data_IF_842579276507
#
_entry.id   IF_842579276507
#
_cell.length_a   1.000
_cell.length_b   1.000
_cell.length_c   1.000
_cell.angle_alpha   90.00
_cell.angle_beta   90.00
_cell.angle_gamma   90.00
#
_symmetry.space_group_name_H-M   'P 1'
#
loop_
_entity.id
_entity.type
_entity.pdbx_description
1 polymer ?
#
# COMPACT_ATOMS: atom_id res chain seq x y z
N UNK A 1 27.31 57.54 7.79
CA UNK A 1 27.07 58.73 8.26
C UNK A 1 25.53 57.96 8.35
N UNK A 2 25.58 57.50 9.67
CA UNK A 2 25.08 58.07 11.33
C UNK A 2 23.47 59.05 11.28
N UNK A 3 22.91 57.92 12.15
CA UNK A 3 21.35 57.95 12.50
C UNK A 3 21.30 58.90 13.45
N UNK A 4 20.05 59.61 14.12
CA UNK A 4 18.88 58.83 14.46
C UNK A 4 17.36 59.83 14.26
N UNK A 5 16.43 58.96 15.33
CA UNK A 5 15.74 60.00 16.76
C UNK A 5 15.12 58.54 16.81
N UNK A 6 15.20 58.39 18.05
CA UNK A 6 14.66 57.47 19.19
C UNK A 6 13.84 57.98 19.56
N UNK A 7 12.48 57.10 20.57
CA UNK A 7 11.89 56.90 22.04
C UNK A 7 10.34 57.73 21.47
N UNK A 8 9.20 57.05 22.14
CA UNK A 8 9.39 56.67 23.08
C UNK A 8 8.29 55.91 22.97
N UNK A 9 8.22 54.88 24.15
CA UNK A 9 6.66 54.01 25.09
C UNK A 9 6.35 54.70 25.93
N UNK A 10 4.69 54.60 26.18
CA UNK A 10 3.78 53.85 26.70
C UNK A 10 2.84 54.31 26.91
N UNK A 11 1.70 53.44 27.73
CA UNK A 11 0.40 53.03 28.15
C UNK A 11 -0.76 53.10 27.56
N UNK A 12 -1.50 52.58 26.77
CA UNK A 12 -2.81 52.23 27.44
C UNK A 12 -3.64 51.23 26.28
N UNK A 13 -3.59 50.03 26.18
CA UNK A 13 -4.67 49.39 25.60
C UNK A 13 -5.79 49.14 26.56
N UNK A 14 -6.54 49.57 26.03
CA UNK A 14 -8.49 49.10 26.97
C UNK A 14 -9.22 49.68 25.86
N UNK A 15 -9.99 48.05 26.01
CA UNK A 15 -11.55 49.11 24.80
C UNK A 15 -11.62 48.83 23.53
N UNK A 16 -11.60 47.43 23.01
CA UNK A 16 -13.27 46.55 23.16
C UNK A 16 -13.07 45.36 21.60
N UNK A 17 -14.10 44.78 21.59
CA UNK A 17 -14.25 42.95 22.15
C UNK A 17 -13.77 42.39 21.34
N UNK A 18 -13.19 40.35 22.10
CA UNK A 18 -13.44 39.28 21.38
C UNK A 18 -14.72 38.75 21.84
N UNK A 19 -15.19 38.00 20.86
CA UNK A 19 -16.01 37.32 21.02
C UNK A 19 -15.04 35.71 21.59
N UNK A 20 -15.86 35.30 22.64
CA UNK A 20 -14.47 34.14 23.83
C UNK A 20 -15.90 32.67 22.92
N UNK A 21 -15.25 31.99 22.55
CA UNK A 21 -15.55 30.59 23.17
C UNK A 21 -14.29 29.67 22.24
N UNK A 22 -13.08 29.02 23.10
CA UNK A 22 -12.77 27.58 22.89
C UNK A 22 -12.17 27.16 24.60
N UNK A 23 -12.63 26.24 24.84
CA UNK A 23 -12.30 24.93 25.71
C UNK A 23 -11.72 24.05 24.75
N UNK A 24 -10.22 24.04 24.75
CA UNK A 24 -9.71 22.44 24.53
C UNK A 24 -10.22 21.61 25.31
N UNK A 25 -10.14 20.23 24.61
CA UNK A 25 -10.22 18.87 25.57
C UNK A 25 -11.03 18.22 25.34
N UNK A 26 -10.62 16.82 25.47
CA UNK A 26 -11.72 15.65 25.94
C UNK A 26 -13.02 14.99 25.21
N UNK A 27 -12.81 13.93 25.23
CA UNK A 27 -13.89 13.12 24.17
C UNK A 27 -13.36 12.41 22.67
N UNK A 28 -12.92 11.54 22.27
CA UNK A 28 -12.70 10.11 23.17
C UNK A 28 -13.82 9.62 23.15
N UNK A 29 -14.64 8.64 22.59
CA UNK A 29 -15.59 7.79 22.69
C UNK A 29 -17.32 8.22 22.32
N UNK A 30 -17.56 7.75 21.22
CA UNK A 30 -18.89 7.49 20.94
C UNK A 30 -20.38 8.02 20.59
N UNK A 31 -20.96 7.27 19.83
CA UNK A 31 -22.12 7.13 19.99
C UNK A 31 -23.27 7.95 18.53
N UNK A 32 -23.77 6.83 17.41
CA UNK A 32 -24.90 6.81 17.30
C UNK A 32 -25.33 5.44 17.39
N UNK A 33 -25.52 4.83 18.39
CA UNK A 33 -26.12 3.73 18.91
C UNK A 33 -27.76 4.12 18.82
N UNK A 34 -28.39 3.37 17.96
CA UNK A 34 -29.72 4.23 18.23
C UNK A 34 -30.50 2.44 18.26
N UNK A 35 -30.88 2.13 19.51
CA UNK A 35 -32.14 1.12 19.79
C UNK A 35 -33.05 1.56 19.41
N UNK A 36 -33.70 0.47 18.33
CA UNK A 36 -34.95 0.20 17.69
C UNK A 36 -35.67 -0.88 18.89
N UNK A 37 -36.51 -0.87 19.54
CA UNK A 37 -37.32 -2.32 20.10
C UNK A 37 -37.62 -3.41 19.41
N UNK A 38 -37.67 -4.42 19.53
CA UNK A 38 -37.54 -5.82 19.87
C UNK A 38 -39.13 -6.35 19.44
N UNK A 39 -39.45 -7.35 18.56
CA UNK A 39 -40.33 -8.41 18.26
C UNK A 39 -40.36 -8.91 16.55
N UNK A 40 -40.00 -9.51 15.83
CA UNK A 40 -40.25 -10.91 16.39
C UNK A 40 -39.87 -12.21 15.55
N UNK A 41 -39.36 -13.31 16.04
CA UNK A 41 -38.94 -14.51 15.72
C UNK A 41 -39.44 -14.70 14.33
N UNK A 42 -39.06 -15.19 13.18
CA UNK A 42 -38.82 -16.50 12.60
C UNK A 42 -38.03 -17.34 11.62
N UNK A 43 -37.04 -17.41 12.08
CA UNK A 43 -35.81 -18.96 10.88
C UNK A 43 -36.66 -19.28 9.74
N UNK A 44 -36.23 -19.16 8.90
CA UNK A 44 -35.86 -20.29 7.89
C UNK A 44 -34.88 -20.25 7.17
N UNK A 45 -34.13 -21.34 6.74
CA UNK A 45 -32.94 -21.49 5.40
C UNK A 45 -33.11 -21.11 4.47
N UNK A 46 -31.42 -20.49 4.11
CA UNK A 46 -30.80 -20.82 2.65
C UNK A 46 -32.05 -20.83 1.37
N UNK A 47 -31.65 -20.15 0.11
CA UNK A 47 -31.13 -19.86 -0.75
C UNK A 47 -30.52 -18.65 -1.52
N UNK A 48 -29.32 -19.01 -1.99
CA UNK A 48 -28.41 -17.98 -2.96
C UNK A 48 -29.13 -17.53 -4.11
N UNK A 49 -29.76 -16.41 -4.40
CA UNK A 49 -30.14 -15.71 -5.82
C UNK A 49 -29.73 -14.17 -5.57
N UNK A 50 -28.68 -13.34 -5.88
CA UNK A 50 -28.40 -12.26 -5.80
C UNK A 50 -29.58 -11.45 -7.04
N UNK A 51 -30.94 -11.46 -6.21
CA UNK A 51 -32.04 -10.43 -7.22
C UNK A 51 -31.73 -8.93 -6.60
N UNK A 52 -31.14 -8.17 -7.97
CA UNK A 52 -30.62 -6.90 -7.95
C UNK A 52 -32.09 -6.78 -7.46
N UNK A 53 -32.39 -5.40 -6.33
CA UNK A 53 -32.86 -4.64 -5.71
C UNK A 53 -33.02 -3.39 -6.23
N UNK A 54 -34.36 -3.66 -7.03
CA UNK A 54 -34.65 -2.02 -7.98
C UNK A 54 -34.58 -1.28 -7.07
N UNK A 55 -33.67 -0.31 -7.14
CA UNK A 55 -34.14 1.39 -6.02
C UNK A 55 -35.32 1.94 -6.33
N UNK A 56 -36.14 2.07 -4.80
CA UNK A 56 -37.36 2.60 -4.93
C UNK A 56 -37.20 4.02 -5.28
N UNK A 57 -36.43 4.59 -5.58
CA UNK A 57 -35.85 6.26 -6.02
C UNK A 57 -35.60 5.99 -7.86
N UNK A 58 -35.83 5.41 -8.35
CA UNK A 58 -36.02 4.74 -9.99
C UNK A 58 -37.73 4.91 -10.14
N UNK A 59 -38.47 4.03 -9.66
CA UNK A 59 -39.92 4.09 -9.60
C UNK A 59 -40.82 5.19 -9.31
N UNK A 60 -40.21 5.99 -8.43
CA UNK A 60 -40.55 7.73 -7.98
C UNK A 60 -39.77 8.74 -9.21
N UNK A 61 -38.92 8.68 -9.45
CA UNK A 61 -38.30 9.34 -10.38
C UNK A 61 -39.55 9.07 -11.64
N UNK A 62 -39.43 8.27 -11.98
CA UNK A 62 -40.04 7.72 -13.63
C UNK A 62 -41.99 8.32 -13.01
N UNK A 63 -42.26 7.80 -12.30
CA UNK A 63 -44.13 8.76 -12.08
C UNK A 63 -43.84 9.80 -11.78
N UNK A 64 -43.11 10.42 -11.71
CA UNK A 64 -42.94 12.03 -11.28
C UNK A 64 -42.35 12.40 -12.61
N UNK A 65 -41.83 11.75 -13.57
CA UNK A 65 -41.34 12.36 -15.07
C UNK A 65 -42.60 12.47 -15.72
N UNK A 66 -43.37 10.91 -15.89
CA UNK A 66 -44.78 10.77 -16.47
C UNK A 66 -45.37 11.88 -16.50
N UNK A 67 -45.59 12.62 -14.70
CA UNK A 67 -46.63 13.46 -14.73
C UNK A 67 -46.32 15.22 -15.17
N UNK A 68 -44.79 15.06 -15.96
CA UNK A 68 -44.46 16.32 -16.50
C UNK A 68 -44.00 15.85 -18.38
N UNK A 69 -45.13 14.76 -18.63
CA UNK A 69 -44.98 14.57 -20.44
C UNK A 69 -46.62 14.29 -20.14
N UNK A 70 -47.17 15.18 -19.78
CA UNK A 70 -48.52 15.37 -20.08
C UNK A 70 -49.01 16.53 -21.16
N UNK A 71 -48.83 15.84 -22.33
CA UNK A 71 -49.34 16.71 -23.76
C UNK A 71 -48.66 15.86 -24.64
N UNK A 72 -49.50 14.82 -24.91
CA UNK A 72 -49.72 14.24 -26.24
C UNK A 72 -50.43 12.55 -25.90
N UNK A 73 -50.74 12.44 -26.71
CA UNK A 73 -52.46 11.81 -26.42
C UNK A 73 -51.48 10.15 -26.57
N UNK A 74 -52.31 9.04 -26.15
CA UNK A 74 -52.98 8.06 -25.93
C UNK A 74 -53.11 7.19 -27.68
N UNK A 75 -52.04 6.16 -27.79
CA UNK A 75 -52.37 4.57 -28.22
C UNK A 75 -51.45 3.44 -28.24
N UNK A 76 -51.51 2.63 -27.30
CA UNK A 76 -50.78 1.44 -28.04
C UNK A 76 -49.85 0.41 -27.11
N UNK A 77 -50.26 -0.62 -26.99
CA UNK A 77 -49.36 -1.98 -25.98
C UNK A 77 -48.53 -2.37 -26.40
N UNK A 78 -47.50 -2.96 -25.81
CA UNK A 78 -47.05 -4.05 -25.31
C UNK A 78 -45.60 -4.50 -26.09
N UNK A 79 -44.54 -4.60 -25.44
CA UNK A 79 -43.14 -6.01 -25.39
C UNK A 79 -42.37 -5.39 -25.21
N UNK A 80 -40.64 -4.58 -25.41
CA UNK A 80 -40.12 -6.43 -24.99
C UNK A 80 -39.22 -6.29 -23.82
N UNK A 81 -38.90 -7.23 -23.13
CA UNK A 81 -37.84 -7.34 -21.89
C UNK A 81 -36.54 -7.91 -22.79
N UNK A 82 -35.85 -6.61 -23.43
CA UNK A 82 -34.03 -6.69 -23.71
C UNK A 82 -33.61 -5.33 -24.35
N UNK A 83 -32.83 -5.00 -23.10
CA UNK A 83 -31.94 -3.45 -23.51
C UNK A 83 -32.49 -2.18 -21.93
N UNK A 84 -31.48 -3.09 -20.81
CA UNK A 84 -31.39 -2.35 -19.72
C UNK A 84 -30.12 -0.88 -19.48
N UNK A 85 -29.16 -1.28 -20.43
CA UNK A 85 -28.03 -0.15 -20.70
C UNK A 85 -28.56 1.10 -21.86
N UNK A 86 -29.40 0.63 -22.16
CA UNK A 86 -29.90 2.15 -23.68
C UNK A 86 -30.77 2.45 -23.00
N UNK A 87 -31.64 1.90 -21.84
CA UNK A 87 -32.54 2.37 -21.51
C UNK A 87 -32.42 4.06 -20.45
N UNK A 88 -31.33 4.31 -20.25
CA UNK A 88 -30.98 5.29 -19.08
C UNK A 88 -30.83 6.51 -20.37
N UNK A 89 -30.09 6.27 -21.48
CA UNK A 89 -30.06 7.27 -22.73
C UNK A 89 -31.62 7.59 -23.31
N UNK A 90 -32.12 6.89 -23.19
CA UNK A 90 -33.63 6.86 -23.75
C UNK A 90 -34.60 7.78 -22.43
N UNK A 91 -34.41 7.49 -21.47
CA UNK A 91 -35.12 7.86 -20.79
C UNK A 91 -34.53 9.61 -20.56
N UNK A 92 -33.51 10.06 -20.77
CA UNK A 92 -33.12 11.98 -20.75
C UNK A 92 -33.73 12.17 -22.17
N UNK A 93 -34.07 11.39 -23.29
CA UNK A 93 -34.35 11.65 -24.81
C UNK A 93 -36.00 12.24 -24.27
N UNK A 94 -36.61 11.11 -23.55
CA UNK A 94 -37.66 11.56 -23.27
C UNK A 94 -38.25 12.94 -22.06
N UNK A 95 -37.27 13.27 -22.12
CA UNK A 95 -37.25 14.70 -20.78
C UNK A 95 -37.90 15.72 -21.80
N UNK A 96 -39.20 16.71 -21.18
CA UNK A 96 -39.15 18.00 -21.54
C UNK A 96 -38.10 19.19 -22.06
N UNK A 97 -37.93 19.96 -23.04
CA UNK A 97 -36.97 20.54 -23.59
C UNK A 97 -36.41 21.56 -22.74
N UNK A 98 -37.49 21.90 -21.52
CA UNK A 98 -36.89 22.87 -20.38
C UNK A 98 -36.13 21.98 -19.03
N UNK A 99 -36.39 20.86 -19.26
CA UNK A 99 -35.96 19.63 -18.31
C UNK A 99 -34.69 19.59 -19.09
N UNK A 100 -34.57 18.99 -20.22
CA UNK A 100 -33.15 18.87 -21.01
C UNK A 100 -32.32 20.04 -20.83
N UNK A 101 -32.77 21.14 -21.21
CA UNK A 101 -31.58 22.95 -21.15
C UNK A 101 -30.95 22.49 -19.73
N UNK A 102 -32.05 22.27 -18.58
CA UNK A 102 -31.23 22.48 -17.34
C UNK A 102 -30.30 21.61 -17.27
N UNK A 103 -30.41 20.18 -17.81
CA UNK A 103 -29.67 18.75 -17.83
C UNK A 103 -28.23 19.40 -18.17
N UNK A 104 -28.53 19.76 -19.45
CA UNK A 104 -27.40 20.73 -20.26
C UNK A 104 -26.53 21.78 -19.58
N UNK A 105 -27.27 22.33 -18.55
CA UNK A 105 -26.37 23.45 -18.21
C UNK A 105 -25.74 23.14 -16.96
N UNK A 106 -26.30 21.85 -15.98
CA UNK A 106 -25.68 21.38 -14.88
C UNK A 106 -24.49 20.56 -14.97
N UNK A 107 -24.29 19.90 -16.28
CA UNK A 107 -23.17 19.37 -17.28
C UNK A 107 -22.00 20.56 -17.50
N UNK A 108 -22.44 21.64 -18.01
CA UNK A 108 -22.10 22.86 -18.08
C UNK A 108 -21.43 23.23 -16.10
N UNK A 109 -21.77 23.34 -15.36
CA UNK A 109 -21.55 23.49 -14.22
C UNK A 109 -20.55 22.68 -13.56
N UNK A 110 -20.86 21.46 -13.99
CA UNK A 110 -19.85 20.45 -13.40
C UNK A 110 -18.67 20.05 -14.00
N UNK A 111 -18.43 20.85 -15.56
CA UNK A 111 -17.43 20.77 -15.96
C UNK A 111 -16.48 22.10 -15.41
N UNK A 112 -17.23 23.44 -14.88
CA UNK A 112 -16.61 24.27 -14.37
C UNK A 112 -16.03 24.12 -13.11
N UNK A 113 -16.60 22.79 -11.94
CA UNK A 113 -15.97 21.72 -10.94
C UNK A 113 -14.92 21.43 -11.47
N UNK A 114 -15.39 20.29 -12.43
CA UNK A 114 -13.95 19.55 -12.42
C UNK A 114 -13.01 20.70 -12.87
N UNK A 115 -12.94 21.70 -13.80
CA UNK A 115 -11.53 22.43 -13.74
C UNK A 115 -10.83 23.37 -12.29
N UNK A 116 -11.86 23.47 -11.70
CA UNK A 116 -11.68 23.98 -9.65
C UNK A 116 -10.40 22.68 -9.18
N UNK A 117 -11.39 21.52 -9.16
CA UNK A 117 -10.74 20.55 -8.63
C UNK A 117 -9.21 19.99 -9.08
N UNK A 118 -8.92 20.40 -10.36
CA UNK A 118 -7.63 20.62 -11.58
C UNK A 118 -6.92 21.59 -10.38
N UNK A 119 -7.11 22.51 -10.35
CA UNK A 119 -6.34 23.70 -9.92
C UNK A 119 -6.10 23.61 -8.21
N UNK A 120 -7.35 22.63 -7.57
CA UNK A 120 -6.83 22.00 -6.08
C UNK A 120 -5.55 21.05 -6.08
N UNK A 121 -6.10 20.12 -6.74
CA UNK A 121 -4.98 19.15 -7.14
C UNK A 121 -3.40 19.69 -7.45
N UNK A 122 -3.42 20.43 -8.04
CA UNK A 122 -2.31 21.18 -8.79
C UNK A 122 -1.38 21.90 -7.18
N UNK A 123 -2.46 22.36 -6.40
CA UNK A 123 -1.92 23.51 -5.28
C UNK A 123 -1.58 22.65 -4.47
N UNK A 124 -2.12 21.33 -4.17
CA UNK A 124 -2.10 20.42 -3.38
C UNK A 124 -0.71 19.89 -3.48
N UNK A 125 -0.16 19.40 -5.06
CA UNK A 125 0.97 18.96 -5.18
C UNK A 125 1.88 19.95 -5.20
N UNK A 126 1.73 20.94 -5.05
CA UNK A 126 3.02 21.99 -4.83
C UNK A 126 3.43 22.22 -3.25
N UNK A 127 2.35 22.32 -2.96
CA UNK A 127 2.14 22.18 -1.39
C UNK A 127 3.00 20.98 -0.84
N UNK A 128 2.55 19.82 -1.53
CA UNK A 128 3.18 18.32 -1.10
C UNK A 128 4.27 18.72 -0.73
N UNK A 129 5.31 18.97 -2.60
CA UNK A 129 6.74 19.19 -2.65
C UNK A 129 7.16 19.91 -1.79
N UNK A 130 6.59 21.46 -1.37
CA UNK A 130 7.22 22.54 -0.53
C UNK A 130 7.07 21.81 1.01
N UNK A 131 6.75 21.09 1.60
CA UNK A 131 6.93 20.03 2.56
C UNK A 131 7.62 19.02 2.70
N UNK A 132 7.65 18.67 1.58
CA UNK A 132 9.02 17.40 1.39
C UNK A 132 10.56 18.47 1.45
N UNK A 133 10.60 19.30 0.76
CA UNK A 133 11.83 20.01 0.98
C UNK A 133 12.05 20.46 2.52
N UNK A 134 11.03 20.21 3.33
CA UNK A 134 11.33 20.56 4.85
C UNK A 134 11.56 19.54 5.53
N UNK A 135 11.29 18.34 4.97
CA UNK A 135 11.28 17.13 5.43
C UNK A 135 12.69 16.48 4.99
N UNK A 136 13.16 17.38 3.76
CA UNK A 136 14.72 16.88 3.12
C UNK A 136 15.36 16.76 4.41
N UNK A 137 15.94 17.87 5.65
CA UNK A 137 17.20 17.67 6.50
C UNK A 137 16.66 16.46 7.58
N UNK A 138 15.15 15.99 7.95
CA UNK A 138 15.37 15.52 8.85
C UNK A 138 15.59 13.97 8.04
N UNK A 139 15.16 13.65 7.21
CA UNK A 139 15.47 12.26 5.90
C UNK A 139 17.29 12.20 5.82
N UNK A 140 17.65 13.25 5.73
CA UNK A 140 18.94 13.33 5.28
C UNK A 140 19.89 12.80 6.71
N UNK A 141 19.12 13.80 8.15
CA UNK A 141 19.75 13.39 9.36
C UNK A 141 19.60 12.03 9.91
N UNK A 142 18.88 11.29 9.23
CA UNK A 142 18.54 10.21 9.41
C UNK A 142 19.16 9.14 8.95
N UNK A 143 19.00 9.14 7.41
CA UNK A 143 20.50 8.83 6.94
C UNK A 143 21.58 8.77 7.49
N UNK A 144 22.24 9.83 7.63
CA UNK A 144 23.23 9.76 8.25
C UNK A 144 23.52 8.74 9.21
N UNK A 145 22.56 9.09 10.58
CA UNK A 145 22.31 8.06 11.40
C UNK A 145 22.41 6.34 11.31
N UNK A 146 21.65 6.22 10.40
CA UNK A 146 21.50 4.73 10.11
C UNK A 146 22.74 3.97 9.22
N UNK A 147 23.25 4.68 8.60
CA UNK A 147 24.80 4.75 7.83
C UNK A 147 26.34 4.78 9.03
N UNK A 148 25.79 5.38 10.12
CA UNK A 148 26.77 5.53 10.73
C UNK A 148 27.64 7.01 10.65
N UNK A 149 27.68 7.62 9.97
CA UNK A 149 28.51 8.79 9.15
C UNK A 149 28.14 9.85 10.29
N UNK A 150 27.23 10.03 11.34
CA UNK A 150 27.09 10.73 12.12
C UNK A 150 26.63 9.84 13.83
N UNK A 151 26.83 10.04 14.88
CA UNK A 151 26.43 9.48 15.81
C UNK A 151 25.05 10.36 16.63
N UNK A 152 24.08 9.65 17.36
CA UNK A 152 22.88 10.94 18.06
C UNK A 152 23.69 11.33 19.03
N UNK A 153 22.79 12.43 19.13
CA UNK A 153 23.52 13.08 19.89
C UNK A 153 22.70 12.84 21.25
N UNK A 154 23.15 13.20 22.77
CA UNK A 154 22.47 13.45 24.33
C UNK A 154 21.31 13.51 23.96
N UNK A 155 20.97 14.72 23.59
CA UNK A 155 19.28 15.66 23.99
C UNK A 155 18.54 14.80 23.02
N UNK A 156 19.27 14.21 21.46
CA UNK A 156 18.32 13.03 20.54
C UNK A 156 17.70 11.46 21.48
N UNK A 157 18.71 11.41 21.83
CA UNK A 157 18.67 10.33 22.57
C UNK A 157 17.76 9.98 23.96
N UNK A 158 18.00 11.41 24.98
CA UNK A 158 16.89 11.57 25.91
C UNK A 158 15.60 11.92 25.57
N UNK A 159 15.46 12.68 24.04
CA UNK A 159 14.31 12.74 23.80
C UNK A 159 13.30 11.57 23.16
N UNK A 160 14.29 10.64 22.53
CA UNK A 160 14.05 9.65 22.21
C UNK A 160 13.13 8.62 23.50
N UNK A 161 13.91 8.17 24.29
CA UNK A 161 13.72 7.75 25.36
C UNK A 161 12.10 7.98 26.11
N UNK A 162 12.25 9.29 26.01
CA UNK A 162 10.85 10.01 26.80
C UNK A 162 9.82 9.62 26.15
N UNK A 163 10.11 9.59 24.51
CA UNK A 163 9.10 9.37 23.37
C UNK A 163 8.35 8.03 23.54
N UNK A 164 9.59 7.32 24.04
CA UNK A 164 9.28 5.51 23.68
C UNK A 164 8.45 5.64 24.91
N UNK A 165 8.24 6.24 26.21
CA UNK A 165 7.94 5.86 27.24
C UNK A 165 9.01 5.77 28.69
N UNK A 166 10.15 5.31 28.30
CA UNK A 166 11.58 4.74 29.08
C UNK A 166 11.80 5.98 30.36
N UNK A 167 10.90 7.09 30.56
CA UNK A 167 10.53 7.75 31.56
C UNK A 167 10.44 7.33 32.98
N UNK A 168 10.92 6.03 33.60
CA UNK A 168 10.29 5.91 34.66
C UNK A 168 11.20 4.85 35.58
N UNK A 169 12.38 4.40 34.86
CA UNK A 169 13.29 3.27 35.63
C UNK A 169 14.37 4.12 35.68
N UNK A 170 15.51 4.14 37.01
CA UNK A 170 16.42 5.15 37.11
C UNK A 170 17.04 5.26 36.03
N UNK A 171 17.65 6.11 36.56
CA UNK A 171 19.25 6.50 36.03
C UNK A 171 19.95 5.21 36.98
N UNK A 172 19.96 3.74 36.17
CA UNK A 172 20.92 3.17 36.36
C UNK A 172 21.73 4.00 35.21
N UNK A 173 22.79 3.97 35.41
CA UNK A 173 24.18 3.81 34.51
C UNK A 173 23.89 2.62 34.65
N UNK A 174 23.69 1.52 33.33
CA UNK A 174 24.30 1.45 32.81
C UNK A 174 25.88 1.38 32.43
N UNK A 175 26.98 1.53 33.01
CA UNK A 175 28.55 1.67 32.62
C UNK A 175 28.29 0.08 32.00
N UNK A 176 27.81 -0.05 31.17
CA UNK A 176 28.17 -1.23 30.76
C UNK A 176 29.68 -0.67 29.87
N UNK A 177 30.30 -1.55 31.01
CA UNK A 177 31.49 -2.11 30.84
C UNK A 177 31.82 -2.60 29.16
N UNK A 178 32.95 -1.43 28.13
CA UNK A 178 32.38 -1.74 27.13
C UNK A 178 32.83 -3.49 27.07
N UNK A 179 31.84 -4.14 26.50
CA UNK A 179 32.16 -5.64 26.17
C UNK A 179 33.24 -6.00 25.30
N UNK A 180 34.84 -6.22 25.46
CA UNK A 180 35.59 -6.44 24.88
C UNK A 180 35.29 -8.00 23.94
N UNK A 181 34.87 -6.99 23.27
CA UNK A 181 34.08 -8.15 22.24
C UNK A 181 33.79 -7.88 21.06
N UNK A 182 32.72 -6.82 20.76
CA UNK A 182 31.54 -6.43 20.18
C UNK A 182 32.49 -5.67 18.74
N UNK A 183 32.81 -6.33 17.66
CA UNK A 183 32.91 -5.65 16.27
C UNK A 183 32.03 -4.51 16.63
N UNK A 184 32.94 -3.15 15.97
CA UNK A 184 32.30 -1.98 15.84
C UNK A 184 30.99 -1.94 15.28
N UNK A 185 29.85 -2.44 15.20
CA UNK A 185 28.50 -2.08 14.66
C UNK A 185 28.48 -0.76 13.93
N UNK A 186 28.70 -0.50 12.65
CA UNK A 186 28.86 0.73 12.04
C UNK A 186 27.12 0.90 12.02
N UNK A 187 26.69 2.15 12.59
CA UNK A 187 24.64 2.72 11.83
C UNK A 187 24.42 1.59 12.29
N UNK A 188 23.01 1.34 11.98
CA UNK A 188 21.65 0.72 12.06
C UNK A 188 22.01 -0.56 10.41
N UNK A 189 22.32 -1.65 10.86
CA UNK A 189 22.56 -2.59 10.09
C UNK A 189 21.26 -3.06 9.36
N UNK A 190 21.02 -2.98 8.04
CA UNK A 190 19.38 -3.85 7.79
C UNK A 190 18.13 -3.17 7.64
N UNK A 191 18.81 -1.73 8.12
CA UNK A 191 17.08 -0.86 8.69
C UNK A 191 16.37 -0.96 7.77
N UNK A 192 16.51 -1.03 6.38
CA UNK A 192 15.36 -0.69 5.32
C UNK A 192 14.83 -1.86 4.64
N UNK A 193 15.60 -2.78 4.79
CA UNK A 193 15.06 -4.49 4.48
C UNK A 193 14.22 -4.75 6.07
N UNK A 194 14.68 -4.70 7.08
CA UNK A 194 13.35 -4.68 8.47
C UNK A 194 12.27 -4.06 8.04
N UNK A 195 12.68 -2.74 7.80
CA UNK A 195 11.30 -1.78 7.50
C UNK A 195 10.37 -2.20 6.29
N UNK A 196 11.15 -2.88 5.64
CA UNK A 196 10.20 -3.13 4.18
C UNK A 196 9.72 -4.53 4.62
N UNK A 197 10.44 -5.61 5.39
CA UNK A 197 9.44 -6.96 6.13
C UNK A 197 8.36 -6.47 6.59
N UNK A 198 8.02 -5.52 7.30
CA UNK A 198 7.55 -5.07 8.64
C UNK A 198 6.05 -4.84 7.69
N UNK A 199 6.10 -4.11 6.16
CA UNK A 199 5.26 -3.38 5.23
C UNK A 199 4.31 -4.59 4.17
N UNK A 200 3.04 -5.27 4.52
CA UNK A 200 2.45 -6.11 4.57
C UNK A 200 2.64 -6.30 2.57
N UNK A 201 2.42 -5.29 2.30
CA UNK A 201 2.31 -5.61 0.53
C UNK A 201 3.77 -5.10 -0.07
N UNK A 202 4.62 -4.85 0.69
CA UNK A 202 6.03 -4.91 -0.04
C UNK A 202 6.76 -6.56 0.22
N UNK A 203 6.18 -6.80 1.42
CA UNK A 203 7.11 -8.15 2.03
C UNK A 203 6.56 -9.21 0.97
N UNK A 204 5.44 -9.39 1.02
CA UNK A 204 5.22 -10.41 -0.26
C UNK A 204 6.13 -10.73 -1.68
N UNK A 205 6.46 -9.49 -2.07
CA UNK A 205 7.43 -9.39 -3.19
C UNK A 205 8.73 -9.82 -2.78
N UNK A 206 8.75 -9.94 -1.57
CA UNK A 206 10.69 -9.99 -1.07
C UNK A 206 10.48 -11.15 -0.85
N UNK A 207 11.77 -12.11 -1.48
CA UNK A 207 12.11 -13.40 -1.87
C UNK A 207 13.55 -13.57 -0.89
N UNK A 208 13.89 -14.60 -0.32
CA UNK A 208 15.42 -14.85 0.73
C UNK A 208 16.62 -14.25 -0.20
N UNK A 209 16.38 -14.66 -1.70
CA UNK A 209 17.71 -13.94 -2.38
C UNK A 209 17.32 -12.30 -2.49
N UNK A 210 16.13 -11.96 -2.72
CA UNK A 210 16.38 -10.64 -2.54
C UNK A 210 16.56 -9.70 -1.54
N UNK A 211 16.74 -10.42 -0.12
CA UNK A 211 17.20 -9.67 1.47
C UNK A 211 18.61 -9.72 1.15
N UNK A 212 19.53 -10.95 0.52
CA UNK A 212 20.81 -10.74 0.33
C UNK A 212 20.62 -9.45 -0.02
N UNK A 213 20.34 -8.76 -0.91
CA UNK A 213 20.70 -7.92 -2.30
C UNK A 213 20.17 -6.13 -1.25
N UNK A 214 19.30 -6.39 -0.55
CA UNK A 214 18.56 -5.14 0.08
C UNK A 214 19.60 -5.46 1.30
N UNK A 215 20.07 -6.10 2.20
CA UNK A 215 21.20 -5.69 3.05
C UNK A 215 21.90 -4.23 2.65
N UNK A 216 22.17 -4.12 1.14
CA UNK A 216 22.70 -2.99 0.87
C UNK A 216 22.00 -2.24 0.56
N UNK A 217 21.21 -1.86 0.90
CA UNK A 217 20.15 -0.45 0.52
C UNK A 217 20.04 0.41 2.08
N UNK A 218 20.47 1.12 1.84
CA UNK A 218 20.82 2.79 2.29
C UNK A 218 20.33 3.58 2.64
N UNK A 219 19.15 4.13 1.66
CA UNK A 219 18.46 4.60 1.59
C UNK A 219 17.27 4.86 0.31
N UNK A 220 16.26 4.73 0.84
CA UNK A 220 14.99 5.60 -0.09
C UNK A 220 14.58 6.85 0.21
N UNK A 221 14.23 7.66 -0.94
CA UNK A 221 13.85 9.00 -0.88
C UNK A 221 12.79 9.27 -2.32
N UNK A 222 12.00 10.32 -1.77
CA UNK A 222 10.71 10.54 -2.68
C UNK A 222 11.01 12.11 -3.52
N UNK A 223 10.81 12.03 -4.69
CA UNK A 223 11.05 13.53 -5.24
C UNK A 223 9.89 13.25 -6.11
N UNK A 224 9.02 14.77 -6.11
CA UNK A 224 8.10 14.89 -7.30
C UNK A 224 8.52 15.32 -8.82
N UNK A 225 7.77 14.73 -9.56
CA UNK A 225 8.28 15.51 -11.27
C UNK A 225 8.01 16.98 -11.41
N UNK A 226 9.04 18.06 -11.76
CA UNK A 226 8.77 19.38 -11.41
C UNK A 226 8.43 19.67 -13.18
N UNK A 227 8.99 19.01 -13.69
CA UNK A 227 9.11 19.39 -15.44
C UNK A 227 8.45 18.49 -16.53
N UNK A 228 7.16 19.34 -16.67
CA UNK A 228 6.27 18.43 -17.54
C UNK A 228 5.18 17.51 -16.99
N UNK A 229 4.64 16.14 -17.44
CA UNK A 229 3.55 15.78 -16.41
C UNK A 229 4.02 15.56 -14.98
N UNK A 230 2.95 15.60 -14.09
CA UNK A 230 3.02 15.63 -12.70
C UNK A 230 3.02 14.00 -12.04
N UNK A 231 3.60 13.68 -10.99
CA UNK A 231 4.33 12.36 -10.94
C UNK A 231 5.22 12.40 -9.58
N UNK A 232 5.68 11.25 -9.05
CA UNK A 232 6.63 10.97 -8.39
C UNK A 232 7.71 10.44 -8.59
N UNK A 233 8.87 9.66 -7.83
CA UNK A 233 9.95 9.08 -8.33
C UNK A 233 10.15 8.73 -6.79
N UNK A 234 10.77 7.31 -6.58
CA UNK A 234 11.18 6.57 -5.91
C UNK A 234 12.72 6.33 -5.61
N UNK A 235 14.14 6.62 -5.22
CA UNK A 235 15.15 6.47 -5.14
C UNK A 235 15.71 5.60 -4.01
N UNK A 236 16.04 4.52 -4.35
CA UNK A 236 16.70 3.26 -3.37
C UNK A 236 18.50 3.73 -4.02
N UNK A 237 18.59 3.92 -2.95
CA UNK A 237 20.39 4.24 -2.75
C UNK A 237 21.01 2.80 -2.18
N UNK A 238 21.96 2.08 -2.81
CA UNK A 238 22.74 1.26 -2.54
C UNK A 238 24.00 1.47 -2.17
N UNK A 239 24.95 0.72 -1.23
CA UNK A 239 26.30 0.93 -0.72
C UNK A 239 27.19 0.52 -1.97
N UNK A 240 28.03 1.52 -1.80
CA UNK A 240 29.27 0.93 -3.71
C UNK A 240 30.25 -0.12 -2.99
N UNK A 241 29.57 -1.19 -1.90
CA UNK A 241 30.06 -2.18 -1.82
C UNK A 241 29.71 -3.55 -2.24
N UNK A 242 28.21 -2.90 -2.28
CA UNK A 242 27.48 -3.90 -3.28
C UNK A 242 28.01 -5.13 -4.05
N UNK A 243 28.08 -6.36 -3.94
CA UNK A 243 28.49 -7.02 -5.05
C UNK A 243 27.34 -7.69 -6.40
N UNK A 244 26.19 -7.00 -5.99
CA UNK A 244 25.11 -7.87 -6.99
C UNK A 244 25.02 -6.95 -8.37
N UNK A 245 25.02 -5.76 -8.36
CA UNK A 245 24.63 -5.20 -9.53
C UNK A 245 25.73 -3.55 -9.17
N UNK A 246 25.92 -3.03 -10.23
CA UNK A 246 26.77 -1.55 -10.61
C UNK A 246 26.01 -0.42 -10.12
N UNK A 247 24.76 -0.41 -10.30
CA UNK A 247 24.29 0.82 -9.55
C UNK A 247 24.56 1.41 -8.30
N UNK A 248 25.02 3.10 -8.28
CA UNK A 248 24.51 3.43 -6.87
C UNK A 248 23.23 3.68 -6.22
N UNK A 249 22.22 3.91 -7.55
CA UNK A 249 21.16 4.18 -7.10
C UNK A 249 20.13 3.46 -8.00
N UNK A 250 18.99 2.70 -7.76
CA UNK A 250 18.00 2.13 -8.59
C UNK A 250 17.08 3.37 -8.46
N UNK A 251 15.92 3.83 -9.63
CA UNK A 251 14.63 4.57 -9.29
C UNK A 251 13.74 3.81 -10.37
N UNK A 252 13.25 4.50 -9.60
CA UNK A 252 11.47 4.10 -10.03
C UNK A 252 10.56 5.35 -9.92
N UNK A 253 9.54 5.52 -11.38
CA UNK A 253 8.89 6.86 -11.14
C UNK A 253 7.72 6.48 -11.70
N UNK A 254 6.64 7.28 -11.24
CA UNK A 254 5.47 7.02 -11.87
C UNK A 254 4.50 8.47 -12.52
N UNK A 255 4.32 7.92 -13.34
CA UNK A 255 3.73 9.53 -14.12
C UNK A 255 1.80 9.35 -13.72
N UNK A 256 1.57 11.01 -13.92
CA UNK A 256 -0.12 11.04 -13.84
C UNK A 256 -0.05 11.29 -15.26
N UNK A 257 -1.33 10.93 -15.87
CA UNK A 257 -2.26 11.71 -16.69
C UNK A 257 -2.45 13.04 -16.53
N UNK A 258 -2.76 13.54 -17.84
CA UNK A 258 -2.78 15.17 -17.66
C UNK A 258 -5.02 16.06 -17.37
N UNK A 259 -5.36 14.94 -16.79
CA UNK A 259 -6.92 14.69 -16.98
C UNK A 259 -6.71 14.14 -15.68
N UNK A 260 -7.84 14.68 -14.47
CA UNK A 260 -8.26 13.73 -13.23
C UNK A 260 -9.00 13.38 -13.53
N UNK A 261 -8.77 11.91 -12.85
CA UNK A 261 -10.15 11.27 -12.84
C UNK A 261 -11.66 11.73 -12.54
N UNK A 262 -12.60 10.71 -12.34
CA UNK A 262 -13.93 11.21 -11.62
C UNK A 262 -13.90 11.42 -10.58
N UNK A 263 -13.30 10.72 -9.95
CA UNK A 263 -12.98 11.03 -8.32
C UNK A 263 -13.00 12.31 -7.88
N UNK A 264 -11.86 13.35 -9.27
CA UNK A 264 -11.19 14.47 -8.64
C UNK A 264 -9.66 14.06 -8.58
N UNK A 265 -9.42 13.16 -8.35
CA UNK A 265 -7.47 12.47 -8.03
C UNK A 265 -7.02 12.09 -9.36
N UNK A 266 -5.78 12.32 -9.07
CA UNK A 266 -4.64 11.95 -10.20
C UNK A 266 -5.01 10.37 -10.70
N UNK A 267 -4.71 9.80 -11.93
CA UNK A 267 -4.80 9.25 -12.42
C UNK A 267 -3.21 8.33 -12.65
N UNK A 268 -3.32 7.09 -12.59
CA UNK A 268 -1.43 6.77 -12.99
C UNK A 268 -1.66 6.47 -14.60
N UNK A 269 -0.59 7.05 -15.25
CA UNK A 269 -0.53 6.67 -17.03
C UNK A 269 0.18 5.40 -16.91
N UNK A 270 1.36 5.60 -16.20
CA UNK A 270 2.84 4.68 -16.55
C UNK A 270 4.03 4.21 -15.19
N UNK A 271 4.26 3.90 -15.46
CA UNK A 271 5.52 3.74 -14.41
C UNK A 271 7.00 3.30 -15.68
N UNK A 272 7.72 3.82 -15.21
CA UNK A 272 9.64 3.83 -15.51
C UNK A 272 10.18 3.29 -14.61
N UNK A 273 10.89 2.13 -14.32
CA UNK A 273 11.68 1.81 -13.90
C UNK A 273 13.49 1.85 -13.94
N UNK A 274 14.27 1.51 -13.50
CA UNK A 274 15.79 1.76 -14.15
C UNK A 274 15.76 0.43 -14.58
N UNK A 275 16.95 0.08 -15.17
CA UNK A 275 17.73 -1.14 -15.66
C UNK A 275 19.18 -1.54 -14.87
N UNK A 276 18.49 -2.11 -13.91
CA UNK A 276 19.61 -3.22 -12.93
C UNK A 276 20.62 -3.68 -13.79
N UNK A 277 22.03 -3.21 -14.15
CA UNK A 277 23.29 -3.56 -14.50
C UNK A 277 24.20 -4.49 -13.33
N UNK A 278 23.27 -5.85 -13.23
CA UNK A 278 24.23 -7.28 -12.81
C UNK A 278 25.31 -7.52 -12.90
N UNK A 279 26.09 -7.84 -11.90
CA UNK A 279 27.19 -7.93 -11.86
C UNK A 279 27.80 -8.98 -12.88
N UNK A 280 27.21 -10.33 -12.48
CA UNK A 280 26.93 -11.49 -13.52
C UNK A 280 25.36 -12.35 -13.20
N UNK A 281 25.48 -13.52 -14.10
CA UNK A 281 23.99 -13.93 -13.88
C UNK A 281 23.77 -14.73 -12.79
N UNK A 282 24.55 -15.09 -12.22
CA UNK A 282 24.71 -15.60 -10.90
C UNK A 282 24.04 -14.60 -9.80
N UNK A 283 23.90 -13.99 -9.25
CA UNK A 283 24.03 -12.40 -8.93
C UNK A 283 23.04 -11.98 -9.07
N UNK A 284 22.23 -12.53 -10.64
CA UNK A 284 20.87 -11.69 -10.93
C UNK A 284 20.06 -12.64 -10.33
N UNK A 285 18.80 -11.43 -9.33
CA UNK A 285 17.92 -12.38 -8.48
C UNK A 285 16.95 -12.22 -9.08
N UNK A 286 17.02 -11.59 -10.00
CA UNK A 286 14.89 -12.01 -10.90
C UNK A 286 15.25 -12.93 -12.19
N UNK A 287 16.56 -13.88 -12.21
CA UNK A 287 16.53 -15.03 -13.32
C UNK A 287 17.23 -16.04 -12.58
N UNK A 288 16.63 -17.78 -12.53
CA UNK A 288 17.26 -18.48 -12.30
C UNK A 288 18.16 -19.48 -13.62
N UNK A 289 19.43 -19.49 -12.93
CA UNK A 289 20.68 -20.01 -14.32
C UNK A 289 20.57 -21.48 -14.16
N UNK A 290 20.06 -21.83 -15.28
CA UNK A 290 20.24 -23.17 -15.98
C UNK A 290 21.13 -23.66 -17.18
N UNK A 291 21.89 -24.27 -16.49
CA UNK A 291 23.43 -24.68 -16.85
C UNK A 291 23.21 -25.87 -17.61
N UNK A 292 23.30 -25.86 -18.65
CA UNK A 292 23.50 -27.34 -19.60
C UNK A 292 24.70 -27.39 -21.04
N UNK A 293 25.41 -28.89 -20.56
CA UNK A 293 26.85 -28.61 -21.25
C UNK A 293 25.82 -29.73 -22.85
N UNK A 294 26.57 -28.79 -23.53
CA UNK A 294 25.93 -29.36 -24.92
C UNK A 294 27.50 -29.47 -25.78
N UNK A 295 27.70 -30.81 -26.36
CA UNK A 295 28.69 -31.53 -26.76
C UNK A 295 28.48 -31.31 -28.64
N UNK A 296 28.96 -30.64 -28.98
CA UNK A 296 29.09 -30.61 -30.63
C UNK A 296 29.35 -32.18 -31.25
N UNK A 297 29.16 -32.29 -31.89
CA UNK A 297 28.46 -34.02 -32.67
C UNK A 297 29.90 -34.07 -33.49
N UNK A 298 30.40 -33.02 -34.12
CA UNK A 298 31.10 -33.19 -35.39
C UNK A 298 32.72 -32.32 -34.75
N UNK A 299 33.08 -31.79 -34.27
CA UNK A 299 34.41 -31.03 -33.56
C UNK A 299 34.26 -31.65 -32.01
N UNK A 300 33.85 -32.20 -31.18
CA UNK A 300 33.29 -32.93 -29.79
C UNK A 300 33.68 -31.81 -28.85
N UNK A 301 34.09 -31.01 -29.08
CA UNK A 301 34.18 -29.37 -27.82
C UNK A 301 32.52 -29.24 -27.55
N UNK A 302 33.06 -29.80 -26.21
CA UNK A 302 31.77 -29.34 -25.05
C UNK A 302 31.77 -27.92 -25.17
N UNK A 303 31.05 -27.15 -24.97
CA UNK A 303 30.32 -25.44 -24.69
C UNK A 303 29.10 -25.80 -23.03
N UNK A 304 29.13 -24.81 -22.71
CA UNK A 304 27.67 -24.81 -21.36
C UNK A 304 27.47 -23.87 -22.12
N UNK A 305 25.62 -24.02 -22.07
CA UNK A 305 24.88 -23.08 -22.79
C UNK A 305 24.04 -22.90 -21.45
N UNK A 306 23.90 -21.81 -20.93
CA UNK A 306 22.97 -21.13 -19.93
C UNK A 306 21.97 -20.54 -20.18
N UNK A 307 20.52 -21.37 -19.71
CA UNK A 307 19.30 -20.36 -19.89
C UNK A 307 18.94 -20.15 -18.79
N UNK A 308 18.69 -18.51 -19.03
CA UNK A 308 17.90 -18.02 -18.27
C UNK A 308 16.72 -18.16 -17.99
N UNK A 309 15.98 -18.14 -16.57
CA UNK A 309 14.44 -18.59 -16.37
C UNK A 309 14.16 -17.48 -16.05
N UNK A 310 13.09 -16.27 -16.09
CA UNK A 310 12.48 -15.21 -14.95
C UNK A 310 12.10 -15.88 -13.59
N UNK A 311 12.12 -15.22 -12.72
CA UNK A 311 11.50 -15.66 -11.65
C UNK A 311 10.91 -14.62 -10.58
N UNK A 312 9.90 -14.50 -9.37
CA UNK A 312 9.37 -13.82 -8.61
C UNK A 312 10.48 -13.30 -7.58
N UNK A 313 11.10 -11.82 -7.79
CA UNK A 313 12.17 -11.14 -7.04
C UNK A 313 11.32 -9.59 -6.76
N UNK A 314 11.63 -9.30 -5.97
CA UNK A 314 10.97 -7.25 -5.66
C UNK A 314 11.77 -6.95 -6.71
N UNK A 315 13.06 -7.25 -7.63
CA UNK A 315 13.98 -6.08 -8.22
C UNK A 315 12.90 -6.63 -9.56
N UNK A 316 12.01 -7.38 -9.72
CA UNK A 316 11.21 -7.07 -10.69
C UNK A 316 10.22 -5.40 -10.71
N UNK A 317 10.07 -5.04 -9.73
CA UNK A 317 9.75 -3.66 -9.15
C UNK A 317 10.35 -2.63 -10.16
N UNK A 318 11.53 -2.58 -10.76
CA UNK A 318 12.54 -1.68 -11.42
C UNK A 318 12.23 -2.31 -12.82
N UNK A 319 11.53 -3.03 -13.32
CA UNK A 319 11.07 -3.64 -14.53
C UNK A 319 9.33 -3.74 -14.67
N UNK A 320 8.62 -2.31 -14.29
CA UNK A 320 7.24 -2.04 -14.57
C UNK A 320 6.46 -2.90 -15.14
N UNK A 321 5.77 -3.29 -15.28
CA UNK A 321 4.48 -4.21 -16.67
C UNK A 321 4.52 -2.99 -17.31
N UNK A 322 4.02 -3.01 -18.72
CA UNK A 322 4.03 -2.30 -19.59
C UNK A 322 2.46 -1.52 -19.52
N UNK A 323 2.15 -0.13 -20.28
CA UNK A 323 0.55 0.12 -20.25
C UNK A 323 0.71 -0.48 -21.89
N UNK A 324 -0.77 -1.16 -21.87
CA UNK A 324 -0.66 -1.30 -23.24
C UNK A 324 -1.69 -0.16 -24.02
N UNK A 325 -1.20 0.15 -25.36
CA UNK A 325 -1.63 1.33 -26.69
C UNK A 325 -2.62 0.40 -26.63
N UNK A 326 -4.21 1.60 -26.59
CA UNK A 326 -5.42 0.39 -27.38
C UNK A 326 -5.31 -0.20 -28.64
N UNK A 327 -3.87 -0.27 -29.75
CA UNK A 327 -4.20 -0.79 -30.39
C UNK A 327 -3.08 -2.44 -30.24
N UNK A 328 -2.69 -2.48 -29.18
CA UNK A 328 -2.10 -3.55 -28.46
C UNK A 328 -2.88 -4.29 -27.65
N UNK A 329 -3.63 -3.87 -27.25
CA UNK A 329 -4.66 -4.48 -26.61
C UNK A 329 -5.67 -5.57 -27.55
N UNK A 330 -6.11 -5.00 -28.78
CA UNK A 330 -6.76 -5.66 -29.51
C UNK A 330 -5.94 -6.83 -30.11
N UNK A 331 -4.80 -7.06 -29.85
CA UNK A 331 -4.03 -8.48 -30.26
C UNK A 331 -3.65 -9.51 -29.08
N UNK A 332 -4.24 -9.17 -27.56
CA UNK A 332 -4.16 -9.90 -26.82
C UNK A 332 -5.97 -10.68 -26.25
N UNK A 333 -5.80 -11.59 -25.41
CA UNK A 333 -7.30 -11.94 -24.65
C UNK A 333 -7.32 -11.21 -23.79
N UNK A 334 -8.49 -10.87 -23.11
CA UNK A 334 -9.29 -10.90 -21.98
C UNK A 334 -8.57 -11.03 -20.61
N UNK A 335 -7.98 -12.41 -20.61
CA UNK A 335 -7.08 -13.19 -19.69
C UNK A 335 -6.17 -12.11 -19.62
N UNK A 336 -5.57 -12.30 -19.99
CA UNK A 336 -3.73 -11.37 -20.30
C UNK A 336 -4.22 -10.37 -20.22
N UNK A 337 -4.80 -9.52 -20.29
CA UNK A 337 -5.41 -7.89 -20.36
C UNK A 337 -5.38 -7.93 -18.92
N UNK A 338 -6.80 -8.85 -18.27
CA UNK A 338 -6.77 -8.40 -16.61
C UNK A 338 -5.24 -8.91 -15.62
N UNK A 339 -4.82 -10.16 -16.18
CA UNK A 339 -3.45 -10.30 -15.19
C UNK A 339 -2.83 -9.24 -15.42
N UNK A 340 -2.20 -8.41 -16.68
CA UNK A 340 -1.18 -7.20 -16.48
C UNK A 340 -1.61 -5.91 -15.98
N UNK A 341 -3.19 -5.72 -16.13
CA UNK A 341 -3.91 -5.00 -15.03
C UNK A 341 -3.54 -5.29 -13.41
N UNK A 342 -4.08 -6.63 -13.20
CA UNK A 342 -3.99 -6.81 -11.57
C UNK A 342 -2.06 -6.63 -11.11
N UNK A 343 -1.34 -7.16 -12.36
CA UNK A 343 0.20 -6.61 -12.19
C UNK A 343 0.31 -5.21 -11.85
N UNK A 344 0.12 -4.26 -12.79
CA UNK A 344 0.14 -2.52 -12.55
C UNK A 344 -0.22 -2.52 -11.60
N UNK A 345 -1.77 -2.78 -10.97
CA UNK A 345 -2.70 -2.66 -9.84
C UNK A 345 -1.41 -2.54 -8.74
N UNK A 346 -1.10 -3.81 -8.31
CA UNK A 346 -0.20 -4.56 -7.57
C UNK A 346 1.48 -3.12 -7.86
N UNK A 347 1.74 -2.93 -8.84
CA UNK A 347 3.22 -2.02 -9.21
C UNK A 347 2.73 -0.50 -8.61
N UNK A 348 1.51 0.00 -8.71
CA UNK A 348 1.04 0.70 -7.93
C UNK A 348 0.90 1.40 -6.55
N UNK A 349 0.26 0.31 -5.83
CA UNK A 349 0.09 -0.08 -4.51
C UNK A 349 1.09 -0.25 -3.77
N UNK A 350 2.19 -0.98 -3.93
CA UNK A 350 3.27 -0.80 -3.74
C UNK A 350 4.05 0.35 -3.83
N UNK A 351 4.02 1.17 -4.96
CA UNK A 351 4.85 2.51 -4.87
C UNK A 351 4.26 3.41 -3.65
N UNK A 352 2.91 3.37 -4.04
CA UNK A 352 1.75 4.34 -2.54
C UNK A 352 2.51 3.98 -1.25
N UNK A 353 2.49 2.35 -0.99
CA UNK A 353 2.83 2.27 0.51
C UNK A 353 4.38 2.57 0.15
N UNK A 354 5.00 2.61 -0.24
CA UNK A 354 6.83 2.80 0.25
C UNK A 354 7.13 4.56 -0.13
N UNK A 355 5.77 5.43 -1.22
CA UNK A 355 5.42 6.65 -0.76
C UNK A 355 5.01 7.33 0.44
N UNK A 356 3.71 6.57 0.81
CA UNK A 356 3.40 7.67 1.81
C UNK A 356 3.52 7.25 3.02
N UNK A 357 4.15 5.49 3.32
CA UNK A 357 4.02 4.83 4.59
C UNK A 357 5.43 4.65 4.83
N UNK A 358 6.07 3.94 4.52
CA UNK A 358 8.12 3.59 4.05
C UNK A 358 8.38 4.81 4.61
N UNK A 359 8.51 5.93 3.77
CA UNK A 359 9.25 6.75 3.35
C UNK A 359 8.99 7.50 5.20
N UNK A 360 8.07 8.20 5.31
CA UNK A 360 7.65 9.14 6.15
C UNK A 360 8.00 8.55 7.68
N UNK A 361 7.59 7.45 8.04
CA UNK A 361 7.50 6.27 9.15
C UNK A 361 8.29 5.36 9.30
N UNK A 362 9.72 5.11 8.56
CA UNK A 362 10.53 4.38 7.92
C UNK A 362 10.96 3.67 9.77
N UNK A 363 11.11 4.31 10.89
CA UNK A 363 11.35 4.13 12.26
C UNK A 363 10.41 3.24 13.17
N UNK A 364 9.38 3.92 12.17
CA UNK A 364 8.40 2.64 13.10
C UNK A 364 7.61 1.39 12.73
N UNK A 365 8.29 0.97 10.99
CA UNK A 365 7.83 0.10 10.55
C UNK A 365 9.54 -0.98 10.83
N UNK A 366 10.70 0.14 11.05
CA UNK A 366 11.51 -0.48 11.80
C UNK A 366 11.47 -1.33 12.74
N UNK A 367 10.87 -0.53 13.85
CA UNK A 367 10.65 -1.64 15.00
C UNK A 367 9.32 -1.72 15.42
N UNK A 368 8.65 -2.30 13.95
CA UNK A 368 7.31 -3.17 13.92
C UNK A 368 5.75 -2.42 14.54
N UNK A 369 6.36 -1.21 15.26
CA UNK A 369 5.19 -0.30 15.67
C UNK A 369 4.02 0.06 15.06
N UNK A 370 4.33 0.49 13.60
CA UNK A 370 3.24 0.73 12.42
C UNK A 370 2.56 -0.11 12.42
N UNK A 371 2.96 -1.68 12.44
CA UNK A 371 1.77 -2.35 12.70
C UNK A 371 0.86 -2.63 13.25
N UNK A 372 1.46 -2.29 14.62
CA UNK A 372 0.29 -2.39 15.56
C UNK A 372 -0.62 -1.13 15.29
N UNK A 373 -0.20 0.12 15.22
CA UNK A 373 -0.77 0.71 14.72
C UNK A 373 -1.80 1.20 13.70
N UNK A 374 -1.34 0.34 12.07
CA UNK A 374 -2.60 0.07 11.55
C UNK A 374 -3.32 -1.07 11.10
N UNK A 375 -2.70 -2.06 11.81
CA UNK A 375 -3.80 -3.17 11.88
C UNK A 375 -3.93 -3.92 13.52
N UNK A 376 -3.48 -3.12 14.38
CA UNK A 376 -3.30 -3.91 15.66
C UNK A 376 -4.80 -4.07 16.02
N UNK A 377 -5.84 -3.55 15.94
CA UNK A 377 -7.45 -3.12 16.38
C UNK A 377 -8.06 -3.92 15.21
N UNK A 378 -7.58 -4.81 14.39
CA UNK A 378 -8.51 -6.06 14.00
C UNK A 378 -8.41 -7.04 14.26
N UNK A 379 -7.37 -7.57 15.50
CA UNK A 379 -7.46 -8.78 15.89
C UNK A 379 -8.29 -8.92 17.79
N UNK A 380 -8.50 -8.02 17.80
CA UNK A 380 -9.68 -8.18 19.15
C UNK A 380 -11.00 -8.24 19.01
N UNK A 381 -11.48 -8.62 17.83
CA UNK A 381 -13.49 -9.33 17.76
C UNK A 381 -13.45 -10.80 17.55
N UNK A 382 -12.69 -11.67 17.75
CA UNK A 382 -12.85 -13.11 17.40
C UNK A 382 -12.82 -14.33 18.46
N UNK A 383 -12.92 -13.97 19.65
CA UNK A 383 -12.74 -14.58 20.73
C UNK A 383 -13.45 -14.78 22.05
N UNK A 384 -15.05 -14.42 21.95
CA UNK A 384 -15.97 -14.01 22.56
C UNK A 384 -17.08 -15.11 22.20
N UNK A 385 -17.44 -16.45 21.82
CA UNK A 385 -18.39 -17.20 22.84
C UNK A 385 -18.23 -18.42 21.92
N UNK A 386 -17.65 -19.63 22.83
CA UNK A 386 -18.63 -20.58 23.24
C UNK A 386 -17.88 -21.88 24.11
N UNK A 387 -18.39 -20.91 25.67
CA UNK A 387 -18.09 -21.55 26.52
C UNK A 387 -19.30 -22.32 27.41
N UNK A 388 -20.08 -22.83 26.70
CA UNK A 388 -21.27 -23.76 27.55
C UNK A 388 -20.87 -25.08 27.80
N UNK A 389 -20.35 -25.52 28.71
CA UNK A 389 -20.73 -26.32 29.55
C UNK A 389 -21.94 -27.09 29.76
N UNK A 390 -22.60 -27.99 29.43
CA UNK A 390 -22.55 -28.93 30.30
C UNK A 390 -22.57 -30.44 30.31
N UNK A 391 -22.01 -31.00 31.48
CA UNK A 391 -21.64 -32.66 31.07
C UNK A 391 -22.64 -33.51 32.31
N UNK A 392 -22.75 -34.59 31.17
CA UNK A 392 -23.18 -35.82 32.06
C UNK A 392 -21.95 -36.83 31.74
N UNK A 393 -21.27 -37.06 32.99
CA UNK A 393 -20.63 -38.07 32.95
C UNK A 393 -21.20 -39.67 32.96
N UNK A 394 -21.23 -40.81 32.27
CA UNK A 394 -21.09 -42.07 32.72
C UNK A 394 -20.03 -42.85 31.88
N UNK A 395 -19.27 -43.11 33.60
CA UNK A 395 -18.13 -44.16 33.44
C UNK A 395 -18.42 -46.02 32.83
N UNK A 396 -17.99 -46.53 32.23
CA UNK A 396 -17.45 -47.84 32.32
C UNK A 396 -16.64 -48.59 31.80
N UNK A 397 -15.79 -48.22 32.66
CA UNK A 397 -14.76 -50.07 32.87
C UNK A 397 -14.74 -51.07 31.92
N UNK A 398 -13.60 -51.63 31.63
CA UNK A 398 -12.57 -52.56 31.79
C UNK A 398 -11.60 -53.20 30.14
N UNK A 399 -10.38 -53.09 30.36
CA UNK A 399 -9.80 -54.16 30.35
C UNK A 399 -8.65 -54.19 30.16
N UNK A 400 -7.46 -54.58 30.73
CA UNK A 400 -5.92 -54.54 31.30
C UNK A 400 -5.43 -55.70 30.42
N UNK A 401 -4.22 -55.55 29.73
CA UNK A 401 -3.26 -55.69 29.43
C UNK A 401 -3.31 -57.45 28.25
N UNK A 402 -1.82 -57.67 27.60
CA UNK A 402 -0.88 -58.30 27.66
C UNK A 402 0.70 -58.35 26.36
N UNK A 403 1.08 -58.44 27.16
CA UNK A 403 2.97 -57.55 26.37
C UNK A 403 3.17 -59.07 25.33
N UNK A 404 4.29 -58.60 24.79
CA UNK A 404 5.36 -59.22 24.21
C UNK A 404 5.74 -60.13 24.08
N UNK A 405 6.33 -60.41 22.56
CA UNK A 405 6.93 -61.90 22.27
C UNK A 405 7.48 -61.29 20.87
N UNK A 406 9.15 -61.49 20.84
CA UNK A 406 10.53 -60.96 19.60
C UNK A 406 9.98 -61.83 18.86
N UNK A 407 10.74 -61.58 17.60
CA UNK A 407 11.33 -63.04 16.87
C UNK A 407 12.00 -61.64 15.41
N UNK A 408 13.36 -61.67 15.71
CA UNK A 408 14.52 -62.25 14.77
C UNK A 408 14.36 -63.44 13.96
N UNK A 409 14.49 -62.58 12.83
CA UNK A 409 15.72 -63.52 12.06
C UNK A 409 16.25 -62.79 10.65
N UNK A 410 17.74 -62.89 11.07
CA UNK A 410 18.13 -62.92 9.55
C UNK A 410 19.17 -63.79 8.93
N UNK A 411 20.00 -63.51 8.46
CA UNK A 411 19.66 -63.00 6.64
C UNK A 411 20.32 -64.35 5.37
N UNK A 412 20.49 -64.26 4.36
CA UNK A 412 20.75 -65.03 3.49
C UNK A 412 22.11 -64.77 3.43
N UNK A 413 23.11 -65.99 3.21
CA UNK A 413 24.59 -66.48 2.98
C UNK A 413 24.90 -65.87 1.81
N UNK A 414 26.29 -65.50 1.72
CA UNK A 414 27.08 -65.39 0.42
C UNK A 414 28.12 -66.08 0.87
N UNK A 415 28.72 -67.18 -0.04
CA UNK A 415 30.03 -68.33 0.55
C UNK A 415 31.07 -67.79 -0.43
N UNK A 416 32.68 -67.94 -0.13
CA UNK A 416 33.41 -68.31 -0.62
C UNK A 416 34.35 -67.39 -1.55
N UNK A 417 35.98 -67.02 -1.25
CA UNK A 417 36.69 -67.74 -0.42
C UNK A 417 37.86 -67.03 0.04
#
# INVERSE_FOLDING_TARGET
>A
MSNPIKTSRSSKIDNAPTPHNTPASVLKDSYLRKKQQQQSDQDQDQDDDSEYNESPSLSRINEKLEFLNIDEEDEGEEEEEEEEEEGDEEAFERLPKAVNNRILALKAIQSDLFELEKNFQLEMLELEQKYLQKYKPLHEHRYELITGDKEATEEEIKRGGSLDGEDEHEEEEHDQEPEEGEEEIVGVPCFWLTAMENLPMVSQNVTEADCDVLTYLTNITLEYLTEGKPGFQLIFTFDKENEFFTNETLTKTYYYQSELGYSGDFIYDHAEGETINWVDNDHNVTVEVKRRKQKNKTTKQIRTIEKLTPVESFFNFFDPPKSLDPEEEDDLDEEEIAELESRLAVDYAIGEEIKDKLIPRAVDWFTGAALELEYGDEQEEDDDEFDDQDGEEEEEEDDFANKDALKKVQPPECEQS
#
